data_IF_217253504523
#
_entry.id   IF_217253504523
#
_cell.length_a   1.000
_cell.length_b   1.000
_cell.length_c   1.000
_cell.angle_alpha   90.00
_cell.angle_beta   90.00
_cell.angle_gamma   90.00
#
_symmetry.space_group_name_H-M   'P 1'
#
loop_
_entity.id
_entity.type
_entity.pdbx_description
1 polymer ?
#
# COMPACT_ATOMS: atom_id res chain seq x y z
N UNK A 1 28.34 -11.04 -3.05
CA UNK A 1 26.59 -11.11 -3.16
C UNK A 1 26.40 -9.98 -2.69
N UNK A 2 25.86 -9.11 -3.50
CA UNK A 2 25.24 -7.53 -3.23
C UNK A 2 24.16 -8.01 -1.90
N UNK A 3 24.17 -7.39 -1.26
CA UNK A 3 23.26 -7.88 -0.21
C UNK A 3 21.64 -6.42 -0.52
N UNK A 4 20.93 -7.21 -1.17
CA UNK A 4 19.50 -6.56 -1.16
C UNK A 4 18.93 -5.64 -0.18
N UNK A 5 19.06 -4.66 0.33
CA UNK A 5 18.63 -4.39 1.43
C UNK A 5 17.08 -4.22 1.31
N UNK A 6 16.56 -3.91 0.32
CA UNK A 6 14.61 -3.51 -0.41
C UNK A 6 14.34 -4.32 0.25
N UNK A 7 15.01 -5.94 -0.19
CA UNK A 7 14.32 -7.58 -0.34
C UNK A 7 14.21 -7.97 0.82
N UNK A 8 15.05 -7.59 2.12
CA UNK A 8 15.30 -7.82 3.24
C UNK A 8 14.37 -7.18 4.02
N UNK A 9 14.29 -6.17 4.25
CA UNK A 9 13.33 -5.21 4.21
C UNK A 9 11.74 -5.44 4.27
N UNK A 10 11.47 -5.78 3.16
CA UNK A 10 10.28 -6.61 2.68
C UNK A 10 9.90 -8.05 3.33
N UNK A 11 10.81 -8.69 3.79
CA UNK A 11 10.47 -9.91 3.74
C UNK A 11 10.36 -9.79 5.65
N UNK A 12 11.32 -9.02 5.79
CA UNK A 12 10.89 -8.67 7.62
C UNK A 12 9.88 -8.30 7.90
N UNK A 13 8.88 -7.17 7.06
CA UNK A 13 7.80 -6.57 7.28
C UNK A 13 6.83 -7.85 7.20
N UNK A 14 7.34 -8.32 6.45
CA UNK A 14 5.94 -9.39 5.69
C UNK A 14 6.28 -10.88 7.05
N UNK A 15 7.22 -10.94 7.70
CA UNK A 15 7.09 -12.10 8.78
C UNK A 15 6.50 -11.31 9.93
N UNK A 16 6.72 -10.09 10.30
CA UNK A 16 6.41 -9.29 11.38
C UNK A 16 4.60 -8.93 11.26
N UNK A 17 4.37 -8.92 10.01
CA UNK A 17 2.83 -9.17 9.71
C UNK A 17 2.19 -10.78 10.24
N UNK A 18 2.53 -11.58 9.61
CA UNK A 18 2.02 -13.18 10.05
C UNK A 18 2.26 -12.79 11.94
N UNK A 19 3.39 -12.37 12.47
CA UNK A 19 3.70 -12.29 13.87
C UNK A 19 2.32 -11.49 14.56
N UNK A 20 2.00 -10.22 14.02
CA UNK A 20 1.35 -9.24 14.49
C UNK A 20 -0.12 -10.20 14.65
N UNK A 21 -0.40 -11.00 13.16
CA UNK A 21 -1.90 -11.76 12.89
C UNK A 21 -1.75 -12.82 14.60
N UNK A 22 -0.70 -13.18 14.71
CA UNK A 22 -0.59 -14.60 15.89
C UNK A 22 -1.06 -13.97 16.99
N UNK A 23 -0.27 -12.23 17.39
CA UNK A 23 -0.33 -11.83 18.64
C UNK A 23 -1.60 -11.05 18.54
N UNK A 24 -2.21 -10.61 17.27
CA UNK A 24 -4.08 -10.15 17.57
C UNK A 24 -5.23 -11.51 18.29
N UNK A 25 -4.94 -12.91 18.08
CA UNK A 25 -5.50 -13.82 18.39
C UNK A 25 -4.97 -13.84 20.02
N UNK A 26 -4.17 -13.73 20.38
CA UNK A 26 -3.80 -13.93 21.78
C UNK A 26 -4.64 -13.07 22.32
N UNK A 27 -4.79 -11.96 22.34
CA UNK A 27 -5.69 -10.51 22.67
C UNK A 27 -6.97 -10.23 22.16
N UNK A 28 -7.03 -11.48 22.07
CA UNK A 28 -9.25 -11.68 20.95
C UNK A 28 -9.46 -10.08 20.02
N UNK A 29 -8.48 -9.86 19.45
CA UNK A 29 -8.45 -8.61 18.56
C UNK A 29 -8.63 -9.51 17.30
N UNK A 30 -9.86 -10.01 16.65
CA UNK A 30 -10.22 -10.79 15.42
C UNK A 30 -10.26 -9.55 14.10
N UNK A 31 -10.57 -8.42 14.47
CA UNK A 31 -10.50 -7.40 13.50
C UNK A 31 -8.90 -7.55 12.83
N UNK A 32 -8.21 -6.90 13.88
CA UNK A 32 -6.23 -6.82 13.35
C UNK A 32 -5.83 -8.34 13.27
N UNK A 33 -6.10 -9.28 13.57
CA UNK A 33 -5.70 -10.71 13.36
C UNK A 33 -6.19 -10.71 11.66
N UNK A 34 -7.24 -10.59 10.89
CA UNK A 34 -7.93 -10.80 9.92
C UNK A 34 -7.38 -9.54 8.87
N UNK A 35 -6.96 -8.20 9.32
CA UNK A 35 -6.48 -7.04 9.06
C UNK A 35 -4.75 -7.77 8.66
N UNK A 36 -4.61 -8.77 9.30
CA UNK A 36 -2.65 -8.89 9.68
C UNK A 36 -2.39 -9.98 8.37
N UNK A 37 -3.37 -10.80 8.66
CA UNK A 37 -2.94 -11.47 7.54
C UNK A 37 -3.68 -11.41 6.30
N UNK A 38 -4.34 -10.94 6.23
CA UNK A 38 -4.79 -10.45 4.50
C UNK A 38 -3.61 -9.21 4.37
N UNK A 39 -3.24 -8.63 4.90
CA UNK A 39 -2.00 -7.21 4.88
C UNK A 39 -1.02 -8.36 4.35
N UNK A 40 -0.73 -9.69 4.84
CA UNK A 40 0.32 -10.18 4.08
C UNK A 40 -0.08 -11.13 3.37
N UNK A 41 -0.81 -11.10 2.85
CA UNK A 41 -1.25 -12.13 1.07
C UNK A 41 -1.40 -10.75 0.51
N UNK A 42 -1.86 -9.87 0.63
CA UNK A 42 -1.67 -8.63 -0.26
C UNK A 42 -0.31 -8.06 -0.18
N UNK A 43 0.54 -7.92 -0.03
CA UNK A 43 2.17 -7.80 0.48
C UNK A 43 2.69 -8.61 -0.66
N UNK A 44 1.97 -9.65 -1.19
CA UNK A 44 2.96 -11.23 -2.00
C UNK A 44 2.15 -10.54 -3.20
N UNK A 45 1.43 -9.88 -3.74
CA UNK A 45 0.89 -9.11 -4.93
C UNK A 45 2.43 -8.98 -5.76
N UNK A 46 2.94 -8.01 -5.53
CA UNK A 46 4.43 -7.90 -6.23
C UNK A 46 4.77 -9.55 -7.12
N UNK A 47 5.08 -10.24 -5.79
CA UNK A 47 5.69 -11.60 -6.53
C UNK A 47 4.87 -12.46 -6.72
N UNK A 48 3.39 -12.30 -6.83
CA UNK A 48 2.37 -12.59 -7.45
C UNK A 48 2.38 -12.66 -8.94
N UNK A 49 2.43 -10.90 -9.53
CA UNK A 49 2.12 -10.23 -10.53
C UNK A 49 3.33 -10.86 -11.60
N UNK A 50 4.78 -10.84 -10.95
CA UNK A 50 6.11 -11.00 -11.50
C UNK A 50 6.04 -12.64 -12.09
N UNK A 51 5.38 -13.45 -11.46
CA UNK A 51 5.70 -15.07 -11.92
C UNK A 51 4.43 -15.37 -12.34
N UNK A 52 3.09 -14.12 -12.15
CA UNK A 52 2.11 -14.87 -13.40
C UNK A 52 2.35 -14.22 -14.45
N UNK A 53 2.78 -12.65 -14.85
CA UNK A 53 2.91 -12.33 -16.12
C UNK A 53 4.48 -12.30 -16.78
N UNK A 54 5.00 -12.72 -15.92
CA UNK A 54 6.99 -12.92 -16.56
C UNK A 54 7.72 -11.83 -16.64
N UNK A 55 7.47 -10.72 -16.02
CA UNK A 55 7.77 -9.49 -15.80
C UNK A 55 8.35 -9.77 -14.66
N UNK A 56 9.55 -8.42 -14.80
CA UNK A 56 10.34 -8.20 -13.30
C UNK A 56 10.06 -7.23 -13.03
N UNK A 57 9.19 -7.10 -12.06
CA UNK A 57 8.80 -6.02 -10.57
C UNK A 57 10.13 -5.47 -10.07
N UNK A 58 9.99 -4.08 -10.21
CA UNK A 58 10.85 -3.42 -9.34
C UNK A 58 11.35 -3.43 -7.74
N UNK A 59 12.29 -4.44 -7.19
CA UNK A 59 12.15 -4.38 -5.98
C UNK A 59 11.55 -3.69 -4.67
N UNK A 60 12.06 -2.17 -5.35
CA UNK A 60 11.08 -0.79 -4.27
C UNK A 60 9.89 -0.99 -4.49
N UNK A 61 9.19 -1.35 -5.16
CA UNK A 61 7.58 -1.80 -5.37
C UNK A 61 7.42 -2.13 -4.40
N UNK A 62 8.01 -3.62 -4.63
CA UNK A 62 7.87 -4.60 -3.43
C UNK A 62 7.66 -4.13 -2.34
N UNK A 63 8.80 -3.24 -2.16
CA UNK A 63 8.95 -2.70 -0.87
C UNK A 63 7.88 -1.24 -0.29
N UNK A 64 7.86 -0.77 -1.34
CA UNK A 64 6.61 0.10 -1.52
C UNK A 64 5.54 -0.22 -1.17
N UNK A 65 4.75 -1.59 -1.43
CA UNK A 65 3.54 -2.10 -1.62
C UNK A 65 3.67 -2.55 -0.20
N UNK A 66 4.78 -3.42 0.39
CA UNK A 66 4.57 -3.90 1.25
C UNK A 66 4.64 -2.88 3.09
N UNK A 67 5.60 -2.11 2.66
CA UNK A 67 6.05 -0.92 3.59
C UNK A 67 4.12 -0.52 3.73
N UNK A 68 3.55 0.17 3.05
CA UNK A 68 2.20 0.60 3.05
C UNK A 68 1.37 -0.27 3.91
N UNK A 69 1.18 -1.45 3.61
CA UNK A 69 0.50 -2.48 4.50
C UNK A 69 0.83 -2.47 5.61
N UNK A 70 2.40 -2.64 5.76
CA UNK A 70 2.64 -3.00 7.24
C UNK A 70 2.86 -1.64 7.69
N UNK A 71 2.91 -0.09 7.73
CA UNK A 71 1.86 0.40 8.33
C UNK A 71 0.60 0.67 8.95
N UNK A 72 -0.29 0.12 7.76
CA UNK A 72 -1.86 -0.38 7.69
C UNK A 72 -1.59 -0.89 9.49
N UNK A 73 -1.43 -2.07 9.03
CA UNK A 73 -1.70 -3.43 10.32
C UNK A 73 -0.92 -2.77 11.45
N UNK A 74 0.27 -2.56 11.16
CA UNK A 74 1.21 -2.14 12.69
C UNK A 74 0.25 -1.13 13.23
N UNK A 75 -0.41 0.26 12.78
CA UNK A 75 -1.05 1.19 13.01
C UNK A 75 -2.21 0.40 14.20
N UNK A 76 -2.71 -0.98 13.57
CA UNK A 76 -3.63 -1.39 14.22
C UNK A 76 -3.47 -2.00 15.24
N UNK A 77 -2.79 -3.05 14.93
CA UNK A 77 -1.82 -4.21 16.22
C UNK A 77 -1.73 -3.46 17.24
N UNK A 78 -0.71 -2.58 17.12
CA UNK A 78 0.03 -2.05 18.19
C UNK A 78 -0.33 -0.76 18.77
N UNK A 79 -1.55 -0.42 18.42
CA UNK A 79 -2.08 1.23 19.25
C UNK A 79 -1.40 2.06 18.67
N UNK A 80 -0.79 2.04 17.20
CA UNK A 80 -0.01 3.60 16.72
C UNK A 80 -0.61 4.35 16.25
N UNK A 81 -1.87 4.02 15.83
CA UNK A 81 -3.07 5.29 15.08
C UNK A 81 -3.27 6.14 16.32
N UNK A 82 -3.59 5.55 17.82
CA UNK A 82 -3.78 6.53 19.20
C UNK A 82 -2.71 6.98 19.87
N UNK A 83 -1.49 5.95 19.44
CA UNK A 83 -0.28 6.15 20.61
C UNK A 83 1.00 7.31 19.70
N UNK A 84 1.02 7.28 18.65
CA UNK A 84 1.98 8.15 18.00
C UNK A 84 1.52 9.43 17.27
N UNK A 85 1.64 10.55 17.58
CA UNK A 85 1.40 11.32 16.83
C UNK A 85 1.40 11.31 15.56
N UNK A 86 0.55 11.93 14.70
CA UNK A 86 0.42 11.75 12.84
C UNK A 86 0.71 10.55 12.37
N UNK A 87 0.78 9.49 13.04
CA UNK A 87 1.16 8.05 12.47
C UNK A 87 0.16 7.65 11.52
N UNK A 88 -0.98 8.30 11.48
CA UNK A 88 -1.81 7.93 10.71
C UNK A 88 -1.46 9.05 9.05
N UNK A 89 -1.45 10.10 9.33
CA UNK A 89 -0.94 10.53 8.55
C UNK A 89 0.69 10.41 7.76
N UNK A 90 1.48 10.08 8.21
CA UNK A 90 2.37 9.32 7.80
C UNK A 90 2.63 8.10 6.53
N UNK A 91 1.35 7.06 7.85
CA UNK A 91 0.60 5.99 6.57
C UNK A 91 0.07 6.78 5.44
N UNK A 92 -0.85 7.58 5.43
CA UNK A 92 -1.74 8.11 4.32
C UNK A 92 -0.46 8.71 3.33
N UNK A 93 0.56 9.23 3.78
CA UNK A 93 1.23 9.74 2.66
C UNK A 93 1.81 8.82 1.81
N UNK A 94 2.44 7.87 2.73
CA UNK A 94 2.96 6.43 1.88
C UNK A 94 1.67 6.00 1.04
N UNK A 95 0.65 5.46 1.06
CA UNK A 95 -0.18 5.15 0.67
C UNK A 95 -0.57 5.83 -0.62
N UNK A 96 -1.09 7.19 -0.71
CA UNK A 96 -0.99 8.48 -1.24
C UNK A 96 0.03 8.04 -2.50
N UNK A 97 1.31 8.22 -1.53
CA UNK A 97 2.30 7.81 -2.79
C UNK A 97 1.99 6.83 -3.50
N UNK A 98 2.07 5.69 -3.36
CA UNK A 98 1.93 4.31 -4.31
C UNK A 98 0.58 4.37 -5.18
N UNK A 99 -0.48 4.97 -4.66
CA UNK A 99 -1.64 5.55 -5.45
C UNK A 99 -1.48 6.36 -6.86
N UNK A 100 -0.41 7.23 -6.18
CA UNK A 100 -0.41 8.55 -7.50
C UNK A 100 0.69 7.42 -8.50
N UNK A 101 1.15 6.84 -7.96
CA UNK A 101 2.55 6.02 -9.01
C UNK A 101 1.73 5.19 -9.81
N UNK A 102 0.74 4.35 -9.20
CA UNK A 102 0.13 3.50 -9.68
C UNK A 102 -1.19 3.98 -11.26
N UNK A 103 -1.56 5.52 -10.57
CA UNK A 103 -2.17 6.50 -11.51
C UNK A 103 -1.47 7.13 -12.81
N UNK A 104 -0.24 7.26 -12.14
CA UNK A 104 0.53 7.88 -13.42
C UNK A 104 1.00 6.53 -14.31
N UNK A 105 1.47 5.52 -13.99
CA UNK A 105 2.05 4.26 -14.73
C UNK A 105 0.12 4.08 -15.66
N UNK A 106 -0.72 4.23 -15.03
CA UNK A 106 -2.13 3.42 -15.81
C UNK A 106 -2.02 4.59 -16.44
N UNK A 107 -1.94 5.86 -16.48
CA UNK A 107 -2.43 7.25 -17.78
C UNK A 107 -1.26 7.09 -18.24
N UNK A 108 -0.15 6.83 -18.16
CA UNK A 108 1.45 6.54 -19.09
C UNK A 108 0.79 5.15 -19.92
N UNK A 109 0.89 3.98 -19.67
CA UNK A 109 0.85 3.09 -20.36
C UNK A 109 -0.76 3.26 -21.12
N UNK A 110 -1.77 4.16 -20.83
CA UNK A 110 -3.12 4.33 -21.77
C UNK A 110 -2.54 5.60 -22.93
N UNK A 111 -1.51 6.54 -22.47
CA UNK A 111 -1.66 6.91 -23.40
C UNK A 111 -0.24 6.56 -24.56
N UNK A 112 0.47 5.67 -24.11
CA UNK A 112 1.99 4.87 -24.89
C UNK A 112 1.10 3.76 -25.67
N UNK A 113 0.15 3.23 -25.39
CA UNK A 113 0.07 1.74 -25.76
C UNK A 113 -1.53 1.85 -26.37
N UNK A 114 -2.59 2.89 -26.14
CA UNK A 114 -3.73 2.93 -26.68
C UNK A 114 -4.10 4.16 -27.63
N UNK A 115 -4.40 3.91 -28.92
CA UNK A 115 -4.79 5.49 -29.55
C UNK A 115 -5.63 5.80 -29.50
N UNK A 116 -6.82 5.88 -28.20
CA UNK A 116 -7.91 6.92 -27.81
C UNK A 116 -7.48 7.83 -26.83
N UNK A 117 -6.10 8.02 -26.27
CA UNK A 117 -5.87 8.59 -25.55
C UNK A 117 -4.17 9.23 -26.09
N UNK A 118 -4.17 10.51 -25.54
CA UNK A 118 -3.08 10.98 -26.17
C UNK A 118 -2.98 12.25 -25.02
N UNK A 119 -1.81 12.92 -24.27
CA UNK A 119 -1.79 13.18 -23.13
C UNK A 119 -0.39 14.02 -23.04
N UNK A 120 -0.11 15.09 -22.72
CA UNK A 120 1.27 15.76 -22.40
C UNK A 120 1.35 15.36 -20.72
N UNK A 121 2.79 15.57 -20.60
CA UNK A 121 3.02 15.51 -19.48
C UNK A 121 1.92 15.98 -18.32
N UNK A 122 2.17 17.38 -18.98
CA UNK A 122 1.25 18.68 -18.18
C UNK A 122 -0.51 17.75 -17.43
N UNK A 123 -1.19 17.53 -18.66
CA UNK A 123 -2.05 16.47 -18.11
C UNK A 123 -2.07 14.81 -17.18
N UNK A 124 -1.01 14.40 -17.91
CA UNK A 124 -0.53 13.08 -16.80
C UNK A 124 -0.46 13.76 -15.30
N UNK A 125 0.14 14.84 -15.34
CA UNK A 125 0.78 15.54 -13.76
C UNK A 125 -0.63 15.61 -12.96
N UNK A 126 -1.46 16.38 -13.25
CA UNK A 126 -2.61 16.90 -13.24
C UNK A 126 -3.61 15.58 -12.88
N UNK A 127 -3.71 14.69 -14.27
CA UNK A 127 -4.81 13.68 -13.46
C UNK A 127 -4.63 12.78 -12.77
N UNK A 128 -2.97 12.38 -12.23
CA UNK A 128 -2.63 11.70 -10.94
C UNK A 128 -2.80 12.22 -10.04
N UNK A 129 -2.87 13.53 -9.65
CA UNK A 129 -3.02 14.37 -8.40
C UNK A 129 -4.57 14.49 -8.34
N UNK A 130 -5.36 15.00 -9.16
CA UNK A 130 -7.06 14.78 -9.24
C UNK A 130 -7.33 13.33 -8.74
N UNK A 131 -6.68 12.33 -9.46
CA UNK A 131 -7.40 11.09 -8.92
C UNK A 131 -6.45 10.63 -7.70
N UNK A 132 -5.37 10.54 -7.04
CA UNK A 132 -4.79 10.34 -6.04
C UNK A 132 -5.68 11.57 -4.78
N UNK A 133 -5.87 12.45 -5.20
CA UNK A 133 -7.07 13.11 -4.02
C UNK A 133 -8.17 12.70 -4.04
N UNK A 134 -8.87 12.60 -5.17
CA UNK A 134 -10.27 12.13 -5.01
C UNK A 134 -10.04 10.42 -4.32
N UNK A 135 -9.24 9.26 -4.79
CA UNK A 135 -9.09 8.01 -3.97
C UNK A 135 -8.77 8.59 -2.64
N UNK A 136 -8.12 9.24 -1.92
CA UNK A 136 -8.29 9.90 -0.25
C UNK A 136 -9.19 10.40 0.00
N UNK A 137 -9.84 11.56 -0.10
CA UNK A 137 -11.01 11.98 -0.03
C UNK A 137 -12.11 10.62 0.15
N UNK A 138 -11.95 10.06 -1.10
CA UNK A 138 -13.40 8.57 -0.61
C UNK A 138 -13.20 7.87 0.26
N UNK A 139 -11.55 7.79 0.91
CA UNK A 139 -10.89 6.50 2.48
C UNK A 139 -11.11 7.43 3.22
N UNK A 140 -10.84 8.38 3.64
CA UNK A 140 -11.52 9.34 4.81
C UNK A 140 -12.72 9.73 4.55
N UNK A 141 -13.88 9.54 3.81
CA UNK A 141 -15.51 9.67 4.03
C UNK A 141 -15.61 8.12 4.49
N UNK A 142 -14.96 6.76 4.15
CA UNK A 142 -15.13 5.85 4.59
C UNK A 142 -14.57 5.40 5.72
N UNK A 143 -13.66 6.20 6.65
CA UNK A 143 -13.22 6.04 8.00
C UNK A 143 -14.01 6.48 8.49
N UNK A 144 -14.59 8.07 8.21
CA UNK A 144 -15.13 9.14 9.15
C UNK A 144 -16.36 8.32 9.53
N UNK A 145 -17.17 7.46 8.06
CA UNK A 145 -18.35 6.70 8.50
C UNK A 145 -17.93 5.48 9.47
N UNK A 146 -16.97 4.78 9.40
CA UNK A 146 -16.73 3.49 10.38
C UNK A 146 -16.67 4.37 11.99
N UNK A 147 -15.66 5.35 12.11
CA UNK A 147 -15.46 5.69 13.40
C UNK A 147 -16.44 5.90 13.58
N UNK A 148 -17.60 6.35 13.71
CA UNK A 148 -18.85 6.79 14.37
C UNK A 148 -19.57 5.94 14.83
N UNK A 149 -18.95 4.71 14.99
CA UNK A 149 -19.53 3.36 15.08
C UNK A 149 -18.56 2.28 16.20
#
# INVERSE_FOLDING_TARGET
MKIQIPLIASYLMKCAMIVMGVYSIQVHDWLWMFASFSGFILSMAPNIIEKRFDIRIPLLLDLAVTLVIFFHVGGGVLKMYWTIPFYDKIGHFFASALIAFIALTAVYLLDEYWSGLHMDLRGMIFVTIVFTMAVGVAWEIGEFGIDQF
#
